data_IF_431838292096
#
_entry.id   IF_431838292096
#
_cell.length_a   1.000
_cell.length_b   1.000
_cell.length_c   1.000
_cell.angle_alpha   90.00
_cell.angle_beta   90.00
_cell.angle_gamma   90.00
#
_symmetry.space_group_name_H-M   'P 1'
#
loop_
_entity.id
_entity.type
_entity.pdbx_description
1 polymer ?
#
# COMPACT_ATOMS: atom_id res chain seq x y z
N UNK A 1 2.55 -27.38 5.93
CA UNK A 1 1.60 -26.87 5.11
C UNK A 1 1.80 -26.25 3.98
N UNK A 2 0.90 -26.02 3.41
CA UNK A 2 1.03 -25.10 1.95
C UNK A 2 0.76 -23.82 2.38
N UNK A 3 1.84 -22.70 1.44
CA UNK A 3 1.34 -21.16 1.76
C UNK A 3 0.21 -20.77 1.21
N UNK A 4 -0.16 -20.09 1.63
CA UNK A 4 -1.30 -19.54 1.08
C UNK A 4 -1.03 -18.67 -0.10
N UNK A 5 -2.03 -18.67 -1.41
CA UNK A 5 -1.50 -18.09 -2.25
C UNK A 5 -1.75 -16.12 -2.31
N UNK A 6 -2.60 -15.59 -1.24
CA UNK A 6 -2.31 -14.57 -1.47
C UNK A 6 -2.20 -13.50 -0.01
N UNK A 7 -1.63 -12.61 -0.24
CA UNK A 7 -1.50 -12.01 1.73
C UNK A 7 -1.95 -10.19 1.18
N UNK A 8 -2.91 -10.08 1.65
CA UNK A 8 -3.89 -8.89 1.27
C UNK A 8 -3.80 -8.02 2.68
N UNK A 9 -3.11 -6.63 2.17
CA UNK A 9 -2.97 -5.44 3.33
C UNK A 9 -3.77 -4.30 2.99
N UNK A 10 -4.23 -3.70 3.95
CA UNK A 10 -5.07 -2.89 3.44
C UNK A 10 -5.12 -1.90 4.84
N UNK A 11 -3.97 -0.29 4.28
CA UNK A 11 -3.69 0.46 5.06
C UNK A 11 -4.65 1.74 5.42
N UNK A 12 -5.80 1.96 6.42
CA UNK A 12 -6.55 2.84 6.39
C UNK A 12 -5.90 3.68 7.34
N UNK A 13 -5.23 4.84 6.16
CA UNK A 13 -5.09 6.41 7.56
C UNK A 13 -5.89 6.74 8.13
N UNK A 14 -7.21 6.42 8.33
CA UNK A 14 -8.14 7.27 8.83
C UNK A 14 -8.35 8.21 10.26
N UNK A 15 -7.24 8.55 10.44
CA UNK A 15 -7.42 9.68 11.56
C UNK A 15 -7.51 11.16 11.23
N UNK A 16 -8.69 11.16 10.26
CA UNK A 16 -9.11 12.55 10.24
C UNK A 16 -11.06 12.26 9.25
N UNK A 17 -11.17 13.18 8.30
CA UNK A 17 -12.83 12.81 8.72
C UNK A 17 -13.42 11.79 7.94
N UNK A 18 -12.40 10.80 7.43
CA UNK A 18 -12.66 9.63 6.58
C UNK A 18 -12.90 8.51 7.93
N UNK A 19 -12.50 8.73 8.95
CA UNK A 19 -12.65 7.75 9.83
C UNK A 19 -14.05 6.58 10.01
N UNK A 20 -15.57 7.50 10.13
CA UNK A 20 -16.21 6.55 10.54
C UNK A 20 -16.47 5.59 8.93
N UNK A 21 -16.22 6.39 7.73
CA UNK A 21 -16.53 5.78 6.40
C UNK A 21 -15.12 4.71 6.22
N UNK A 22 -14.31 4.75 6.75
CA UNK A 22 -13.74 3.29 6.88
C UNK A 22 -13.54 2.42 7.96
N UNK A 23 -14.11 3.02 8.79
CA UNK A 23 -14.74 1.51 9.84
C UNK A 23 -15.89 0.85 9.65
N UNK A 24 -16.64 1.25 8.56
CA UNK A 24 -17.57 1.06 7.53
C UNK A 24 -17.44 -0.22 6.61
N UNK A 25 -16.30 0.53 6.04
CA UNK A 25 -15.49 -0.55 5.26
C UNK A 25 -14.93 -2.03 5.20
N UNK A 26 -14.49 -1.58 7.03
CA UNK A 26 -13.68 -2.52 7.54
C UNK A 26 -14.46 -3.80 8.30
N UNK A 27 -15.85 -3.36 8.27
CA UNK A 27 -16.83 -4.55 8.49
C UNK A 27 -17.14 -5.06 7.19
N UNK A 28 -17.48 -4.59 5.94
CA UNK A 28 -18.23 -4.88 5.02
C UNK A 28 -16.63 -5.94 4.44
N UNK A 29 -14.95 -6.10 4.62
CA UNK A 29 -14.29 -6.71 4.45
C UNK A 29 -14.40 -7.77 5.61
N UNK A 30 -14.99 -7.94 6.53
CA UNK A 30 -15.31 -9.01 7.69
C UNK A 30 -16.55 -9.83 7.03
N UNK A 31 -17.11 -9.18 6.39
CA UNK A 31 -18.44 -10.28 5.91
C UNK A 31 -18.21 -10.90 4.72
N UNK A 32 -17.36 -10.34 3.88
CA UNK A 32 -16.95 -11.03 2.86
C UNK A 32 -15.61 -12.43 2.99
N UNK A 33 -15.29 -11.94 3.98
CA UNK A 33 -13.99 -13.30 4.36
C UNK A 33 -14.55 -14.35 4.55
N UNK A 34 -16.15 -14.93 4.71
CA UNK A 34 -16.36 -15.95 4.31
C UNK A 34 -16.29 -17.45 3.03
N UNK A 35 -16.46 -18.58 3.77
CA UNK A 35 -15.98 -19.90 3.04
C UNK A 35 -15.51 -20.31 1.78
N UNK A 36 -14.66 -19.12 1.28
CA UNK A 36 -14.07 -19.06 -0.38
C UNK A 36 -12.50 -18.46 0.04
N UNK A 37 -11.92 -18.00 0.97
CA UNK A 37 -10.80 -17.02 1.52
C UNK A 37 -9.68 -17.96 2.19
N UNK A 38 -10.00 -19.63 2.35
CA UNK A 38 -9.38 -19.70 2.56
C UNK A 38 -7.89 -20.36 2.22
N UNK A 39 -7.59 -19.52 1.09
CA UNK A 39 -6.68 -19.47 -0.04
C UNK A 39 -5.88 -17.72 0.64
N UNK A 40 -6.58 -17.09 1.01
CA UNK A 40 -5.93 -16.18 1.34
C UNK A 40 -5.58 -15.56 2.62
N UNK A 41 -4.64 -14.13 3.24
CA UNK A 41 -4.57 -13.71 4.60
C UNK A 41 -5.08 -12.18 4.27
N UNK A 42 -5.76 -11.73 5.10
CA UNK A 42 -6.52 -10.39 4.80
C UNK A 42 -6.35 -9.67 5.97
N UNK A 43 -5.29 -8.99 6.02
CA UNK A 43 -5.29 -7.78 6.90
C UNK A 43 -5.48 -6.08 6.68
N UNK A 44 -6.21 -5.77 8.06
CA UNK A 44 -6.33 -4.31 8.04
C UNK A 44 -5.66 -3.24 8.94
N UNK A 45 -4.61 -2.60 8.73
CA UNK A 45 -4.57 -1.47 9.40
C UNK A 45 -5.35 -0.22 9.45
N UNK A 46 -5.95 -0.08 10.93
CA UNK A 46 -6.76 1.22 10.68
C UNK A 46 -6.67 1.91 12.33
N UNK A 47 -6.06 3.32 11.26
CA UNK A 47 -5.64 4.44 12.62
C UNK A 47 -7.34 5.39 12.57
N UNK A 48 -7.63 5.73 13.51
CA UNK A 48 -8.96 6.51 13.71
C UNK A 48 -9.31 7.53 14.36
N UNK A 49 -9.83 9.30 13.90
CA UNK A 49 -9.58 9.83 14.95
C UNK A 49 -10.14 9.83 16.39
N UNK A 50 -11.02 9.10 16.78
CA UNK A 50 -11.38 8.61 17.98
C UNK A 50 -10.10 8.56 19.21
N UNK A 51 -10.00 9.05 19.64
CA UNK A 51 -9.06 9.28 21.25
C UNK A 51 -8.68 7.98 22.29
N UNK A 52 -10.24 7.70 21.73
CA UNK A 52 -10.73 6.06 22.66
C UNK A 52 -10.31 5.20 22.17
N UNK A 53 -10.13 4.95 20.80
CA UNK A 53 -9.41 4.03 20.24
C UNK A 53 -8.21 3.73 19.88
N UNK A 54 -7.13 3.08 19.66
CA UNK A 54 -5.70 3.17 19.50
C UNK A 54 -6.53 2.69 18.11
N UNK A 55 -4.79 2.66 17.53
CA UNK A 55 -4.57 2.06 15.88
C UNK A 55 -5.24 0.60 16.25
N UNK A 56 -5.55 0.10 15.59
CA UNK A 56 -5.80 -1.11 15.55
C UNK A 56 -5.22 -1.80 14.59
N UNK A 57 -4.59 -3.06 14.35
CA UNK A 57 -3.90 -4.14 13.66
C UNK A 57 -5.48 -5.09 13.33
N UNK A 58 -5.64 -5.65 12.25
CA UNK A 58 -6.59 -6.77 12.10
C UNK A 58 -6.36 -7.85 11.26
N UNK A 59 -6.76 -8.88 11.95
CA UNK A 59 -6.57 -10.20 11.09
C UNK A 59 -8.26 -10.87 10.53
N UNK A 60 -7.99 -10.61 9.70
CA UNK A 60 -9.39 -11.25 9.08
C UNK A 60 -8.95 -12.65 7.63
N UNK A 61 -8.19 -13.00 8.09
CA UNK A 61 -7.83 -14.18 7.47
C UNK A 61 -8.75 -15.60 7.82
N UNK A 62 -9.20 -15.75 9.17
CA UNK A 62 -10.01 -16.21 10.11
C UNK A 62 -11.18 -15.97 9.81
N UNK A 63 -12.42 -15.92 9.31
CA UNK A 63 -13.57 -15.22 9.07
C UNK A 63 -14.60 -15.56 10.63
N UNK A 64 -14.31 -16.75 10.83
CA UNK A 64 -14.65 -17.32 12.00
C UNK A 64 -14.35 -17.13 13.55
N UNK A 65 -13.32 -16.10 13.08
CA UNK A 65 -12.33 -15.65 14.32
C UNK A 65 -11.41 -14.37 14.25
N UNK A 66 -12.48 -13.40 13.73
CA UNK A 66 -11.68 -11.91 12.85
C UNK A 66 -10.89 -11.08 14.47
N UNK A 67 -9.56 -10.91 14.93
CA UNK A 67 -9.07 -10.49 15.66
C UNK A 67 -8.67 -8.71 14.96
N UNK A 68 -8.82 -8.02 16.16
CA UNK A 68 -8.51 -6.98 16.43
C UNK A 68 -7.25 -6.32 17.02
N UNK A 69 -5.62 -6.52 16.64
CA UNK A 69 -4.84 -6.04 17.84
C UNK A 69 -4.45 -4.89 18.30
N UNK A 70 -5.13 -4.29 19.36
CA UNK A 70 -4.44 -3.06 19.21
C UNK A 70 -3.01 -2.43 19.01
N UNK A 71 -2.36 -1.48 18.46
CA UNK A 71 -1.12 -1.50 17.84
C UNK A 71 0.01 -1.45 19.28
N UNK A 72 0.03 -0.77 20.28
CA UNK A 72 0.74 -0.60 21.05
C UNK A 72 0.83 -2.05 22.07
N UNK A 73 0.09 -3.26 21.18
CA UNK A 73 0.58 -4.31 22.08
C UNK A 73 0.88 -5.84 21.28
N UNK A 74 1.36 -4.82 20.10
CA UNK A 74 2.26 -5.70 19.08
C UNK A 74 3.76 -5.76 19.74
N UNK A 75 4.07 -6.64 19.80
CA UNK A 75 5.00 -6.86 20.64
C UNK A 75 6.35 -7.02 19.64
N UNK A 76 7.40 -6.79 19.89
CA UNK A 76 9.02 -6.44 19.04
C UNK A 76 8.59 -6.46 17.83
N UNK A 77 7.89 -5.09 17.64
CA UNK A 77 7.43 -4.24 16.34
C UNK A 77 9.34 -3.91 16.04
N UNK A 78 9.05 -3.32 14.77
CA UNK A 78 10.36 -3.17 14.05
C UNK A 78 10.73 -1.88 14.40
N UNK A 79 10.04 -0.69 15.02
CA UNK A 79 9.98 0.73 15.42
C UNK A 79 8.76 0.95 16.52
N UNK A 80 9.56 0.88 17.64
CA UNK A 80 8.73 1.24 18.97
C UNK A 80 7.81 2.26 18.97
N UNK A 81 6.76 1.98 19.58
CA UNK A 81 5.23 2.84 19.68
C UNK A 81 5.04 3.04 20.89
N UNK A 82 4.43 4.11 21.67
CA UNK A 82 3.88 4.22 22.91
C UNK A 82 2.79 3.55 23.51
N UNK A 83 2.86 2.56 24.38
CA UNK A 83 1.81 2.04 25.13
C UNK A 83 0.45 2.54 25.01
N UNK A 84 0.36 4.12 24.95
CA UNK A 84 -0.92 4.43 24.50
C UNK A 84 -1.07 5.63 23.49
N UNK A 85 -0.38 5.65 22.54
CA UNK A 85 -0.62 5.89 21.02
C UNK A 85 -1.23 5.59 20.34
N UNK A 86 -1.65 6.33 19.56
CA UNK A 86 -2.57 6.41 18.33
C UNK A 86 -1.09 6.31 17.32
N UNK A 87 -0.64 5.49 16.58
CA UNK A 87 0.46 5.45 15.61
C UNK A 87 0.26 6.49 14.76
N UNK A 88 0.62 7.20 14.17
CA UNK A 88 0.69 8.51 13.43
C UNK A 88 0.44 7.90 11.95
N UNK A 89 -0.48 7.59 11.13
CA UNK A 89 -0.77 6.75 9.91
C UNK A 89 0.02 7.32 8.87
N UNK A 90 0.50 8.96 8.68
CA UNK A 90 1.53 9.71 7.81
C UNK A 90 3.12 9.21 7.98
N UNK A 91 3.28 8.27 9.01
CA UNK A 91 4.72 7.96 9.69
C UNK A 91 5.15 6.79 9.16
N UNK A 92 5.95 6.92 8.12
CA UNK A 92 6.30 5.64 7.27
C UNK A 92 6.81 4.07 8.42
N UNK A 93 7.05 4.61 8.89
CA UNK A 93 7.72 3.29 10.24
C UNK A 93 6.33 2.73 10.52
N UNK A 94 5.24 3.32 10.83
CA UNK A 94 3.51 2.74 11.12
C UNK A 94 3.33 1.67 9.86
N UNK A 95 3.37 2.25 9.10
CA UNK A 95 3.77 1.04 7.33
C UNK A 95 4.57 -0.04 7.52
N UNK A 96 5.81 0.35 7.90
CA UNK A 96 6.74 -0.97 8.01
C UNK A 96 6.45 -1.67 9.07
N UNK A 97 6.30 -1.54 10.54
CA UNK A 97 5.49 -2.24 11.61
C UNK A 97 4.35 -3.09 10.86
N UNK A 98 3.38 -2.44 10.53
CA UNK A 98 2.10 -3.31 9.99
C UNK A 98 2.78 -4.16 8.62
N UNK A 99 3.01 -3.56 7.64
CA UNK A 99 3.87 -4.99 7.10
C UNK A 99 4.51 -5.81 7.23
N UNK A 100 5.38 -5.58 8.66
CA UNK A 100 6.14 -7.03 8.81
C UNK A 100 5.11 -7.45 9.95
N UNK A 101 4.33 -7.23 10.27
CA UNK A 101 3.01 -7.49 11.38
C UNK A 101 2.17 -8.36 10.44
N UNK A 102 1.98 -8.03 9.65
CA UNK A 102 1.38 -9.36 8.29
C UNK A 102 2.05 -10.02 7.71
N UNK A 103 3.31 -9.90 7.60
CA UNK A 103 4.12 -11.37 7.03
C UNK A 103 5.08 -11.95 7.58
N UNK A 104 5.94 -11.20 8.57
CA UNK A 104 6.64 -11.99 9.69
C UNK A 104 6.52 -12.20 10.81
N UNK A 105 5.23 -11.56 11.30
CA UNK A 105 5.09 -11.99 12.69
C UNK A 105 4.53 -13.49 12.91
N UNK A 106 5.17 -14.18 13.44
CA UNK A 106 4.13 -15.65 13.53
C UNK A 106 2.86 -15.06 14.48
N UNK A 107 1.50 -16.47 14.13
CA UNK A 107 0.31 -16.35 15.17
C UNK A 107 0.97 -17.36 16.15
N UNK A 108 1.21 -16.78 17.02
CA UNK A 108 1.41 -17.74 18.34
C UNK A 108 -0.28 -17.92 18.83
N UNK A 109 -0.34 -19.36 19.21
CA UNK A 109 -1.58 -19.78 19.08
C UNK A 109 -1.48 -20.02 20.83
N UNK A 110 -2.34 -19.96 21.35
CA UNK A 110 -2.80 -20.19 23.32
C UNK A 110 -1.88 -21.77 23.10
N UNK A 111 -1.53 -22.36 22.36
CA UNK A 111 -0.88 -23.79 22.71
C UNK A 111 0.69 -24.19 22.52
N UNK A 112 1.28 -22.88 22.28
CA UNK A 112 2.44 -22.53 21.97
C UNK A 112 3.19 -22.92 20.60
N UNK A 113 2.47 -23.30 19.55
CA UNK A 113 3.27 -23.75 18.52
C UNK A 113 2.94 -22.54 17.65
N UNK A 114 4.25 -22.55 16.88
CA UNK A 114 4.45 -21.58 15.99
C UNK A 114 3.62 -21.14 14.84
N UNK A 115 2.52 -20.82 14.36
CA UNK A 115 1.91 -20.55 13.31
C UNK A 115 2.83 -20.48 12.07
N UNK A 116 2.78 -21.18 11.02
CA UNK A 116 3.50 -20.49 10.23
C UNK A 116 3.23 -19.44 9.62
N UNK A 117 4.78 -18.95 8.99
CA UNK A 117 4.62 -17.36 8.50
C UNK A 117 3.47 -16.82 7.46
N UNK A 118 3.07 -15.66 7.53
CA UNK A 118 1.71 -14.91 7.10
C UNK A 118 2.51 -14.66 5.72
N UNK A 119 3.85 -15.25 5.19
CA UNK A 119 4.21 -14.99 3.85
C UNK A 119 3.19 -15.76 2.73
N UNK A 120 3.38 -15.43 1.87
CA UNK A 120 2.20 -15.72 0.54
C UNK A 120 3.16 -15.47 -0.45
N UNK A 121 2.36 -16.35 -1.99
CA UNK A 121 3.45 -16.31 -3.35
C UNK A 121 3.08 -15.04 -3.98
N UNK A 122 1.48 -13.94 -3.62
CA UNK A 122 1.75 -12.94 -4.21
C UNK A 122 0.95 -12.08 -3.21
N UNK A 123 1.44 -10.32 -3.25
CA UNK A 123 1.29 -9.41 -2.48
C UNK A 123 0.46 -8.58 -3.03
N UNK A 124 -0.50 -7.82 -2.55
CA UNK A 124 -1.16 -6.77 -2.24
C UNK A 124 -1.40 -5.66 -1.40
N UNK A 125 -0.88 -4.79 -1.57
CA UNK A 125 -0.93 -3.41 -0.62
C UNK A 125 -1.65 -2.41 -0.84
N UNK A 126 -3.27 -2.43 -0.06
CA UNK A 126 -4.10 -0.83 -0.86
C UNK A 126 -3.38 -0.02 0.43
N UNK A 127 -3.63 1.54 0.12
CA UNK A 127 -3.77 2.22 1.20
C UNK A 127 -4.86 3.12 0.78
N UNK A 128 -5.55 3.70 1.74
CA UNK A 128 -6.64 4.54 1.87
C UNK A 128 -6.53 5.62 2.98
N UNK A 129 -6.98 6.77 2.37
CA UNK A 129 -7.05 8.12 3.06
C UNK A 129 -6.97 8.81 2.18
N UNK A 130 -6.12 10.38 2.60
CA UNK A 130 -6.48 11.23 1.61
C UNK A 130 -5.02 11.47 0.90
N UNK A 131 -5.13 11.98 -0.12
CA UNK A 131 -4.29 12.14 -1.13
C UNK A 131 -4.20 13.41 -1.55
N UNK A 132 -3.36 14.24 -2.43
CA UNK A 132 -3.68 15.48 -3.33
C UNK A 132 -2.44 15.04 -4.65
N UNK A 133 -2.14 13.78 -4.70
CA UNK A 133 -1.20 13.19 -5.68
C UNK A 133 0.42 13.67 -5.74
N UNK A 134 0.90 14.14 -6.95
CA UNK A 134 1.65 14.21 -7.46
C UNK A 134 2.53 15.57 -6.53
N UNK A 135 1.34 16.73 -5.95
CA UNK A 135 1.74 17.62 -5.38
C UNK A 135 2.37 17.63 -3.83
N UNK A 136 2.59 16.26 -3.77
CA UNK A 136 2.96 15.65 -2.14
C UNK A 136 2.84 16.68 -0.90
N UNK A 137 0.86 16.68 -1.09
CA UNK A 137 0.57 17.51 -0.15
C UNK A 137 -1.02 16.31 0.16
N UNK A 138 -1.02 16.04 1.62
CA UNK A 138 -2.07 15.34 2.47
C UNK A 138 -1.96 13.91 2.29
N UNK A 139 -1.21 13.44 1.65
CA UNK A 139 -1.07 11.67 1.50
C UNK A 139 -0.95 11.28 2.82
N UNK A 140 -2.07 10.75 3.28
CA UNK A 140 -2.57 10.15 4.11
C UNK A 140 -2.53 11.26 5.75
N UNK A 141 -3.17 12.19 5.58
CA UNK A 141 -3.05 13.27 6.37
C UNK A 141 -3.23 12.53 7.80
N UNK A 142 -2.67 12.86 8.40
CA UNK A 142 -2.58 12.30 10.07
C UNK A 142 -3.24 13.59 10.69
N UNK A 143 -4.51 13.98 11.28
CA UNK A 143 -4.94 15.17 11.89
C UNK A 143 -4.55 15.50 13.47
N UNK A 144 -4.43 14.26 14.20
CA UNK A 144 -4.26 14.55 15.54
C UNK A 144 -2.50 14.75 15.86
N UNK A 145 -1.85 14.68 14.32
CA UNK A 145 -0.27 14.52 14.70
C UNK A 145 0.06 15.63 13.58
N UNK A 146 -0.91 15.95 12.81
CA UNK A 146 -1.09 16.99 11.75
C UNK A 146 0.39 17.18 10.47
N UNK A 147 0.46 16.17 10.61
CA UNK A 147 0.61 15.69 9.50
C UNK A 147 1.17 14.91 8.24
N UNK A 148 1.71 14.71 7.13
CA UNK A 148 1.35 13.90 5.75
C UNK A 148 2.54 13.70 5.88
N UNK A 149 2.25 12.43 4.94
CA UNK A 149 3.78 11.40 4.58
C UNK A 149 4.27 12.36 3.29
N UNK A 150 5.28 12.33 2.91
CA UNK A 150 6.01 12.32 1.73
C UNK A 150 6.32 11.43 0.37
N UNK A 151 5.88 11.55 -0.80
CA UNK A 151 5.80 10.84 -1.64
C UNK A 151 7.19 9.84 -1.70
N UNK A 152 8.75 11.00 -1.41
CA UNK A 152 10.10 10.44 -1.38
C UNK A 152 9.90 9.38 -0.28
N UNK A 153 9.27 9.69 0.93
CA UNK A 153 9.43 8.75 1.77
C UNK A 153 8.44 7.43 1.34
N UNK A 154 7.30 7.96 0.64
CA UNK A 154 6.26 6.47 0.62
C UNK A 154 7.47 5.72 -0.71
N UNK A 155 7.89 5.91 -1.28
CA UNK A 155 9.15 5.64 -2.07
C UNK A 155 10.19 4.90 -1.50
N UNK A 156 10.28 5.76 -0.85
CA UNK A 156 11.42 4.82 -0.11
C UNK A 156 11.58 3.72 1.04
N UNK A 157 10.29 3.83 1.47
CA UNK A 157 9.85 2.77 2.33
C UNK A 157 9.16 1.74 1.77
N UNK A 158 8.52 1.85 0.09
CA UNK A 158 8.04 0.45 -0.17
C UNK A 158 9.23 -0.01 -0.96
N UNK A 159 10.09 0.71 -1.43
CA UNK A 159 11.71 0.19 -1.80
C UNK A 159 12.25 -0.46 -0.37
N UNK A 160 12.10 -0.29 0.56
CA UNK A 160 12.58 -0.93 1.81
C UNK A 160 11.72 -2.62 1.96
N UNK A 161 10.25 -2.63 1.75
CA UNK A 161 9.44 -3.73 2.10
C UNK A 161 10.03 -4.62 0.87
N UNK A 162 10.36 -3.88 -0.58
CA UNK A 162 10.13 -5.29 -1.65
C UNK A 162 11.62 -5.37 -1.75
N UNK A 163 12.50 -5.16 -1.59
CA UNK A 163 13.92 -5.60 -1.67
C UNK A 163 14.03 -7.04 -0.80
N UNK A 164 15.04 -7.83 -1.58
CA UNK A 164 15.71 -9.23 -1.43
C UNK A 164 16.71 -9.13 -0.08
N UNK A 165 16.65 -9.98 0.50
CA UNK A 165 18.21 -10.42 1.79
C UNK A 165 19.39 -9.46 1.16
N UNK A 166 19.37 -9.98 -0.34
CA UNK A 166 20.56 -9.67 -1.08
C UNK A 166 20.88 -8.14 -1.59
N UNK A 167 19.63 -7.63 -1.49
CA UNK A 167 19.78 -6.72 -2.20
C UNK A 167 19.98 -5.30 -0.75
N UNK A 168 19.33 -5.81 0.37
CA UNK A 168 19.89 -5.46 1.82
C UNK A 168 21.17 -5.51 2.43
N UNK A 169 21.60 -6.61 1.84
CA UNK A 169 23.19 -6.90 2.67
C UNK A 169 24.09 -5.97 1.89
N UNK A 170 23.87 -5.92 0.38
CA UNK A 170 24.75 -5.45 -0.89
C UNK A 170 24.71 -4.14 -0.05
N UNK A 171 23.46 -3.27 0.30
CA UNK A 171 23.26 -1.50 0.87
C UNK A 171 24.36 -1.45 1.76
N UNK A 172 23.94 -2.57 2.94
CA UNK A 172 25.12 -2.41 4.30
C UNK A 172 26.48 -2.07 3.82
N UNK A 173 26.49 -3.22 3.07
CA UNK A 173 27.82 -3.21 2.44
C UNK A 173 28.60 -2.03 1.44
N UNK A 174 27.54 -1.36 1.19
CA UNK A 174 27.95 -0.13 0.28
C UNK A 174 28.20 0.81 1.00
N UNK A 175 27.15 0.75 2.27
CA UNK A 175 26.96 1.90 3.29
C UNK A 175 28.13 1.83 4.14
N UNK A 176 28.51 1.08 4.59
CA UNK A 176 29.88 1.13 5.37
C UNK A 176 30.84 1.38 4.37
N UNK A 177 31.28 1.27 3.31
CA UNK A 177 32.26 1.38 2.39
C UNK A 177 32.00 3.19 2.38
N UNK A 178 30.53 3.63 1.88
CA UNK A 178 30.60 5.30 1.71
C UNK A 178 30.77 5.54 2.73
N UNK A 179 30.40 5.47 4.17
CA UNK A 179 30.74 6.17 5.44
C UNK A 179 32.24 6.17 6.15
N UNK A 180 32.84 5.36 4.98
CA UNK A 180 34.25 6.05 5.40
C UNK A 180 35.01 7.09 4.32
N UNK A 181 34.31 7.82 3.80
CA UNK A 181 34.46 8.63 3.03
C UNK A 181 33.37 9.95 2.75
N UNK A 182 32.06 10.02 3.05
CA UNK A 182 31.06 11.02 3.08
C UNK A 182 29.74 10.80 3.41
N UNK A 183 29.28 11.46 4.16
CA UNK A 183 27.50 11.22 4.64
C UNK A 183 26.99 11.32 3.43
N UNK A 184 26.34 10.53 2.59
CA UNK A 184 25.45 10.84 1.67
C UNK A 184 23.88 11.07 1.93
N UNK A 185 23.28 12.07 1.34
CA UNK A 185 22.83 13.16 1.08
C UNK A 185 20.96 12.23 1.64
N UNK A 186 20.45 12.43 2.70
CA UNK A 186 19.55 12.66 3.47
C UNK A 186 19.07 11.59 4.82
N UNK A 187 18.83 12.38 5.69
CA UNK A 187 18.28 11.92 7.10
C UNK A 187 17.30 10.07 6.56
N UNK A 188 17.02 10.70 6.05
CA UNK A 188 15.54 9.44 5.20
C UNK A 188 15.79 8.16 4.94
N UNK A 189 17.12 8.26 4.30
CA UNK A 189 17.51 6.60 3.30
C UNK A 189 18.50 6.71 4.45
N UNK A 190 19.19 7.27 5.86
CA UNK A 190 19.82 6.24 6.99
C UNK A 190 18.57 5.99 7.97
N UNK A 191 17.39 6.49 8.04
CA UNK A 191 16.62 5.89 9.19
C UNK A 191 15.77 4.79 8.08
N UNK A 192 15.69 4.63 7.01
CA UNK A 192 14.74 3.63 6.06
C UNK A 192 15.61 2.45 5.80
N UNK A 193 17.60 2.82 5.74
CA UNK A 193 18.23 1.84 5.15
C UNK A 193 19.19 1.14 6.41
N UNK A 194 19.27 1.91 7.72
CA UNK A 194 19.96 1.66 8.88
C UNK A 194 19.66 1.20 9.76
N UNK A 195 20.06 -0.10 9.85
CA UNK A 195 19.99 -1.19 11.00
C UNK A 195 18.39 -2.28 10.90
N UNK A 196 18.30 -2.62 9.85
CA UNK A 196 17.48 -3.66 9.15
C UNK A 196 18.06 -4.58 8.34
N UNK A 197 18.40 -5.38 8.11
CA UNK A 197 19.27 -6.55 7.08
C UNK A 197 17.56 -7.61 6.78
N UNK A 198 16.57 -7.75 7.53
CA UNK A 198 15.67 -8.62 7.77
C UNK A 198 14.67 -8.23 6.56
N UNK A 199 14.49 -9.47 5.72
CA UNK A 199 13.77 -9.08 4.52
C UNK A 199 12.52 -8.98 5.23
N UNK A 200 11.34 -7.81 4.45
CA UNK A 200 9.95 -8.23 4.84
C UNK A 200 9.33 -9.11 4.01
N UNK A 201 8.93 -8.32 2.57
CA UNK A 201 8.84 -8.80 1.69
C UNK A 201 9.42 -9.71 0.77
N UNK A 202 10.29 -9.54 0.31
CA UNK A 202 11.59 -9.91 -0.47
C UNK A 202 11.18 -9.80 -2.07
N UNK A 203 9.87 -9.48 -2.45
CA UNK A 203 9.95 -9.10 -3.82
C UNK A 203 8.68 -8.46 -4.26
N UNK A 204 8.32 -7.76 -6.04
CA UNK A 204 7.66 -7.01 -5.79
C UNK A 204 6.13 -7.13 -5.42
N UNK A 205 5.73 -5.81 -5.05
CA UNK A 205 3.65 -6.59 -5.02
C UNK A 205 3.16 -6.44 -6.47
N UNK A 206 2.46 -7.54 -6.22
CA UNK A 206 1.48 -7.61 -7.62
C UNK A 206 0.50 -6.66 -7.33
N UNK A 207 0.14 -6.41 -6.37
CA UNK A 207 -1.01 -5.01 -6.55
C UNK A 207 -0.49 -3.79 -5.89
N UNK A 208 -0.22 -2.70 -6.08
CA UNK A 208 -0.38 -1.50 -5.31
C UNK A 208 -1.55 -0.48 -5.58
N UNK A 209 -2.51 -0.77 -4.20
CA UNK A 209 -3.86 0.31 -4.56
C UNK A 209 -3.77 1.44 -3.61
N UNK A 210 -4.04 2.47 -4.84
CA UNK A 210 -4.51 3.73 -4.02
C UNK A 210 -5.98 4.05 -3.73
N UNK A 211 -6.78 3.83 -2.95
CA UNK A 211 -8.47 4.06 -2.74
C UNK A 211 -8.07 5.54 -2.25
N UNK A 212 -7.82 6.43 -2.72
CA UNK A 212 -7.27 8.03 -2.19
C UNK A 212 -7.33 8.80 -3.78
N UNK A 213 -7.64 10.10 -3.86
CA UNK A 213 -8.04 10.33 -4.95
C UNK A 213 -6.71 11.30 -5.65
N UNK A 214 -6.72 11.39 -6.60
CA UNK A 214 -5.95 12.02 -7.59
C UNK A 214 -4.10 11.26 -7.64
N UNK A 215 -4.15 9.73 -7.35
CA UNK A 215 -2.92 8.80 -7.28
C UNK A 215 -2.80 8.18 -8.93
N UNK A 216 -3.76 8.72 -9.86
CA UNK A 216 -3.66 8.21 -11.29
C UNK A 216 -3.27 8.76 -12.68
N UNK A 217 -1.76 9.29 -11.94
CA UNK A 217 -0.44 10.42 -13.18
C UNK A 217 0.17 9.56 -12.72
N UNK A 218 1.24 9.83 -14.48
CA UNK A 218 2.02 9.34 -14.88
C UNK A 218 3.23 9.34 -14.10
N UNK A 219 3.39 10.64 -13.75
CA UNK A 219 4.86 10.48 -12.22
C UNK A 219 4.97 9.92 -11.51
N UNK A 220 3.36 9.66 -10.22
CA UNK A 220 3.43 8.75 -9.51
C UNK A 220 3.17 7.54 -10.07
N UNK A 221 3.00 6.61 -11.10
CA UNK A 221 3.29 5.47 -11.35
C UNK A 221 4.89 5.27 -12.00
N UNK A 222 5.12 5.94 -12.13
CA UNK A 222 6.25 6.01 -12.15
C UNK A 222 7.31 5.80 -11.46
N UNK A 223 7.01 6.51 -9.77
CA UNK A 223 7.68 6.52 -8.72
C UNK A 223 7.88 5.00 -8.25
N UNK A 224 6.50 4.31 -8.57
CA UNK A 224 6.26 2.93 -7.77
C UNK A 224 6.60 1.63 -9.01
N UNK A 225 7.39 2.26 -10.30
CA UNK A 225 7.21 0.83 -11.18
C UNK A 225 8.41 -0.34 -11.04
N UNK A 226 9.43 -0.02 -9.68
CA UNK A 226 10.22 -0.58 -9.29
C UNK A 226 9.89 -1.32 -8.00
N UNK A 227 8.32 -1.08 -7.56
CA UNK A 227 8.27 -2.03 -6.44
C UNK A 227 6.85 -2.68 -6.22
N UNK A 228 5.89 -2.29 -7.75
CA UNK A 228 5.09 -3.01 -7.43
C UNK A 228 4.85 -3.58 -8.94
N UNK A 229 4.19 -4.86 -9.29
CA UNK A 229 3.63 -5.11 -10.73
C UNK A 229 2.55 -4.11 -11.67
N UNK A 230 1.67 -4.35 -10.77
CA UNK A 230 0.43 -3.31 -11.29
C UNK A 230 -0.35 -2.23 -10.20
N UNK A 231 -0.96 -1.25 -10.40
CA UNK A 231 -1.12 -0.09 -9.48
C UNK A 231 -2.58 0.46 -10.29
N UNK A 232 -4.02 0.35 -9.24
CA UNK A 232 -4.84 0.88 -9.43
C UNK A 232 -5.17 2.16 -8.85
N UNK A 233 -5.85 3.19 -9.40
CA UNK A 233 -5.64 4.19 -8.84
C UNK A 233 -6.59 5.01 -9.60
N UNK A 234 -7.60 6.09 -9.08
CA UNK A 234 -8.10 7.10 -9.81
C UNK A 234 -6.84 8.47 -10.30
N UNK A 235 -7.36 9.15 -11.61
CA UNK A 235 -7.00 10.29 -12.02
C UNK A 235 -7.34 11.30 -11.04
N UNK A 236 -9.29 11.39 -10.36
CA UNK A 236 -10.08 12.26 -9.89
C UNK A 236 -10.05 11.92 -8.73
N UNK A 237 -11.65 11.97 -8.57
CA UNK A 237 -11.90 12.09 -6.62
C UNK A 237 -12.75 10.84 -6.98
N UNK A 238 -12.03 9.95 -5.70
CA UNK A 238 -12.14 8.98 -4.99
C UNK A 238 -13.84 9.18 -3.88
N UNK A 239 -15.08 8.40 -4.42
CA UNK A 239 -15.81 9.00 -3.26
C UNK A 239 -15.35 8.44 -1.17
N UNK A 240 -16.01 9.40 -0.33
CA UNK A 240 -15.82 9.18 0.83
C UNK A 240 -15.88 7.91 0.98
N UNK A 241 -16.78 6.84 0.88
CA UNK A 241 -17.06 5.62 0.91
C UNK A 241 -15.98 4.65 0.51
N UNK A 242 -14.93 5.08 -0.22
CA UNK A 242 -13.83 4.39 -1.07
C UNK A 242 -14.19 3.21 -1.32
N UNK A 243 -13.28 2.13 -1.82
CA UNK A 243 -13.64 1.26 -2.26
C UNK A 243 -14.72 0.29 -1.82
N UNK A 244 -15.24 -0.55 -2.79
CA UNK A 244 -15.97 -2.03 -2.43
C UNK A 244 -15.36 -2.67 -2.06
N UNK A 245 -14.37 -3.13 -1.02
CA UNK A 245 -13.18 -3.76 -0.67
C UNK A 245 -13.97 -5.61 -0.34
N UNK A 246 -14.87 -5.74 -0.56
CA UNK A 246 -16.12 -7.01 -0.23
C UNK A 246 -16.15 -7.61 -1.42
N UNK A 247 -16.03 -6.74 -2.53
CA UNK A 247 -16.26 -7.00 -3.98
C UNK A 247 -14.96 -7.69 -4.47
N UNK A 248 -14.13 -7.10 -4.32
CA UNK A 248 -12.69 -7.33 -4.28
C UNK A 248 -12.27 -8.34 -4.18
N UNK A 249 -12.69 -8.25 -2.47
CA UNK A 249 -11.85 -9.66 -1.70
C UNK A 249 -12.69 -11.22 -2.15
N UNK A 250 -13.44 -11.02 -2.62
CA UNK A 250 -14.83 -12.39 -3.17
C UNK A 250 -14.22 -12.19 -4.27
N UNK A 251 -13.58 -11.08 -5.42
CA UNK A 251 -12.96 -11.67 -6.26
C UNK A 251 -11.86 -12.27 -6.36
N UNK A 252 -10.67 -11.92 -5.46
CA UNK A 252 -8.99 -12.41 -5.41
C UNK A 252 -9.65 -13.56 -4.88
N UNK A 253 -10.70 -14.10 -3.98
CA UNK A 253 -10.81 -15.59 -3.29
C UNK A 253 -11.46 -16.72 -3.97
N UNK A 254 -12.15 -15.69 -5.29
CA UNK A 254 -13.16 -16.82 -5.76
C UNK A 254 -12.57 -16.96 -7.31
N UNK A 255 -11.43 -16.17 -7.71
CA UNK A 255 -10.60 -16.67 -9.11
C UNK A 255 -10.39 -17.74 -9.30
N UNK A 256 -10.04 -18.57 -10.24
CA UNK A 256 -9.31 -19.92 -10.50
C UNK A 256 -7.72 -19.23 -10.78
N UNK A 257 -6.62 -20.08 -9.66
CA UNK A 257 -5.77 -19.98 -9.22
C UNK A 257 -4.59 -19.29 -10.35
N UNK A 258 -4.93 -19.78 -11.73
CA UNK A 258 -4.14 -19.54 -12.74
C UNK A 258 -5.03 -18.34 -13.59
N UNK A 259 -6.27 -17.76 -12.85
CA UNK A 259 -6.12 -16.18 -13.38
C UNK A 259 -5.48 -15.49 -13.43
N UNK A 260 -4.72 -14.62 -14.37
CA UNK A 260 -3.39 -13.76 -14.33
C UNK A 260 -4.17 -12.40 -13.46
N UNK A 261 -3.06 -12.08 -12.85
CA UNK A 261 -3.69 -10.48 -11.97
C UNK A 261 -3.91 -9.68 -12.47
N UNK A 262 -3.82 -9.22 -14.06
CA UNK A 262 -3.98 -8.41 -14.53
C UNK A 262 -5.57 -7.78 -15.19
N UNK A 263 -6.11 -9.35 -15.41
CA UNK A 263 -7.53 -9.58 -15.55
C UNK A 263 -8.33 -9.78 -14.00
N UNK A 264 -7.62 -9.70 -13.03
CA UNK A 264 -8.39 -9.69 -12.03
C UNK A 264 -8.91 -8.57 -11.13
N UNK A 265 -7.74 -8.12 -11.72
CA UNK A 265 -7.68 -6.16 -11.53
C UNK A 265 -8.61 -5.52 -12.57
N UNK A 266 -8.63 -5.84 -13.96
CA UNK A 266 -9.75 -5.35 -14.58
C UNK A 266 -10.77 -5.39 -14.52
N UNK A 267 -11.43 -6.65 -14.13
CA UNK A 267 -12.50 -7.25 -13.59
C UNK A 267 -12.75 -6.10 -12.10
N UNK A 268 -11.70 -5.68 -11.58
CA UNK A 268 -12.08 -4.97 -10.41
C UNK A 268 -12.26 -3.54 -10.51
N UNK A 269 -11.82 -3.11 -11.53
CA UNK A 269 -12.23 -1.57 -11.68
C UNK A 269 -13.44 -1.22 -12.68
N UNK A 270 -13.87 -2.83 -13.29
CA UNK A 270 -14.97 -2.59 -14.20
C UNK A 270 -16.27 -2.68 -13.07
N UNK A 271 -15.85 -3.92 -12.23
CA UNK A 271 -16.97 -3.92 -10.92
C UNK A 271 -17.13 -2.70 -10.07
N UNK A 272 -15.53 -1.92 -9.49
CA UNK A 272 -16.06 -0.46 -9.34
C UNK A 272 -16.72 0.56 -9.93
N UNK A 273 -16.14 0.49 -11.19
CA UNK A 273 -16.94 1.41 -11.98
C UNK A 273 -18.60 1.19 -11.97
N UNK A 274 -19.12 0.09 -12.22
CA UNK A 274 -20.20 -0.36 -12.86
C UNK A 274 -20.89 -0.12 -11.20
N UNK A 275 -20.49 -0.29 -10.02
CA UNK A 275 -21.35 -0.39 -9.28
C UNK A 275 -21.48 1.35 -8.67
N UNK A 276 -20.81 1.86 -8.93
CA UNK A 276 -21.13 3.33 -8.51
C UNK A 276 -22.23 4.44 -9.51
N UNK A 277 -22.81 3.21 -10.04
CA UNK A 277 -23.86 4.48 -11.03
C UNK A 277 -25.11 4.63 -9.73
N UNK A 278 -25.34 4.06 -8.44
CA UNK A 278 -25.45 4.61 -7.50
C UNK A 278 -25.37 6.57 -6.98
N UNK A 279 -24.34 6.66 -7.31
CA UNK A 279 -23.66 7.98 -6.81
C UNK A 279 -24.05 8.62 -8.10
N UNK A 280 -24.35 8.15 -9.55
CA UNK A 280 -25.11 9.36 -10.81
C UNK A 280 -26.07 9.95 -10.02
N UNK A 281 -27.15 9.49 -9.11
CA UNK A 281 -28.23 10.61 -8.44
C UNK A 281 -27.41 11.74 -8.07
N UNK A 282 -26.53 11.52 -7.01
CA UNK A 282 -25.56 12.52 -6.55
C UNK A 282 -24.95 13.40 -7.30
N UNK A 283 -25.05 13.41 -8.61
CA UNK A 283 -23.86 14.25 -9.59
C UNK A 283 -23.06 13.60 -9.32
N UNK A 284 -22.34 12.70 -9.15
CA UNK A 284 -20.82 12.15 -8.84
C UNK A 284 -20.28 11.17 -9.94
N UNK A 285 -19.28 11.47 -10.58
CA UNK A 285 -19.08 10.56 -11.22
C UNK A 285 -17.81 9.88 -10.90
N UNK A 286 -16.99 9.30 -11.38
CA UNK A 286 -16.16 8.23 -10.73
C UNK A 286 -15.37 7.49 -11.68
N UNK A 287 -13.49 7.40 -11.35
CA UNK A 287 -12.93 6.59 -12.74
C UNK A 287 -12.11 6.21 -11.64
N UNK A 288 -11.48 4.99 -12.54
CA UNK A 288 -10.25 3.48 -12.08
C UNK A 288 -9.73 3.21 -12.56
N UNK A 289 -8.31 2.93 -12.51
CA UNK A 289 -7.25 2.94 -13.65
C UNK A 289 -6.17 1.68 -13.23
N UNK A 290 -6.61 0.18 -14.27
CA UNK A 290 -5.50 -0.20 -13.57
C UNK A 290 -4.14 -0.49 -14.42
N UNK A 291 -3.33 0.05 -13.97
CA UNK A 291 -1.92 0.36 -14.53
C UNK A 291 -0.65 -1.00 -14.41
N UNK A 292 -0.52 -1.66 -15.57
CA UNK A 292 0.59 -2.51 -15.90
C UNK A 292 1.82 -1.39 -15.83
N UNK A 293 2.80 -1.80 -14.55
CA UNK A 293 3.96 -0.99 -14.03
C UNK A 293 4.77 -1.50 -14.97
N UNK A 294 4.96 -2.60 -15.79
CA UNK A 294 6.08 -3.00 -16.25
C UNK A 294 5.87 -2.87 -17.70
N UNK A 295 4.94 -1.70 -18.37
CA UNK A 295 4.93 -1.30 -19.46
C UNK A 295 5.40 0.19 -19.23
N UNK A 296 5.51 0.62 -18.44
CA UNK A 296 5.79 2.18 -18.25
C UNK A 296 7.32 2.67 -18.63
N UNK A 297 8.06 1.83 -18.64
CA UNK A 297 9.43 2.17 -19.49
C UNK A 297 8.91 2.26 -20.71
N UNK A 298 8.36 1.49 -21.85
CA UNK A 298 8.27 1.48 -22.73
C UNK A 298 7.33 2.83 -23.24
N UNK A 299 6.73 3.31 -22.49
CA UNK A 299 5.50 4.14 -22.44
C UNK A 299 6.36 5.83 -22.23
N UNK A 300 7.71 5.16 -21.37
CA UNK A 300 8.04 6.50 -21.16
C UNK A 300 9.23 7.26 -21.90
N UNK A 301 9.49 5.97 -22.69
CA UNK A 301 10.25 6.17 -23.88
C UNK A 301 9.93 6.61 -25.15
N UNK A 302 8.67 6.18 -25.77
CA UNK A 302 7.60 6.94 -26.70
C UNK A 302 7.05 8.45 -25.65
N UNK A 303 6.75 8.63 -25.18
CA UNK A 303 6.98 10.12 -24.31
C UNK A 303 8.02 11.09 -24.62
N UNK A 304 8.86 10.82 -24.17
CA UNK A 304 10.09 11.53 -24.44
C UNK A 304 10.58 11.55 -25.80
N UNK A 305 10.54 10.67 -26.98
CA UNK A 305 10.45 10.89 -28.27
C UNK A 305 9.32 11.95 -28.70
N UNK A 306 8.12 12.10 -28.65
CA UNK A 306 7.15 12.53 -28.45
C UNK A 306 7.76 14.43 -28.03
N UNK A 307 7.98 14.68 -26.84
CA UNK A 307 8.78 15.49 -26.11
C UNK A 307 9.53 16.14 -26.95
N UNK A 308 10.75 15.39 -27.48
CA UNK A 308 12.02 15.93 -28.22
C UNK A 308 11.65 16.68 -29.57
N UNK A 309 10.22 15.52 -30.12
CA UNK A 309 9.80 16.45 -31.71
C UNK A 309 9.06 17.36 -31.10
N UNK A 310 8.27 17.65 -30.73
CA UNK A 310 7.62 18.78 -29.69
C UNK A 310 9.07 19.95 -29.75
N UNK A 311 9.76 19.44 -29.23
CA UNK A 311 11.17 20.82 -28.96
C UNK A 311 11.63 21.01 -30.19
N UNK A 312 11.96 20.10 -30.88
CA UNK A 312 12.25 20.50 -32.42
C UNK A 312 11.31 21.17 -33.19
N UNK A 313 10.09 21.17 -32.96
CA UNK A 313 9.15 22.22 -33.89
C UNK A 313 9.17 23.56 -33.01
N UNK A 314 9.72 23.55 -32.21
CA UNK A 314 9.47 25.03 -31.32
C UNK A 314 11.13 25.40 -31.22
N UNK A 315 12.03 24.95 -31.92
CA UNK A 315 13.32 26.05 -31.69
C UNK A 315 13.43 26.91 -33.10
N UNK A 316 13.28 27.79 -32.20
CA UNK A 316 12.99 29.08 -33.42
C UNK A 316 14.49 29.65 -33.55
N UNK A 317 15.06 29.75 -35.75
CA UNK A 317 16.18 30.11 -35.27
C UNK A 317 16.51 31.63 -34.95
N UNK A 318 15.91 32.32 -34.48
CA UNK A 318 16.15 33.37 -33.53
C UNK A 318 16.87 33.55 -32.28
N UNK A 319 16.71 32.52 -31.90
CA UNK A 319 17.35 32.30 -29.70
C UNK A 319 17.87 31.67 -29.98
N UNK A 320 19.28 31.24 -30.73
CA UNK A 320 20.66 30.91 -30.86
C UNK A 320 21.86 32.70 -30.87
#
# INVERSE_FOLDING_TARGET
MNQKDWTIMIYMAGDNNLSVDMAYAMEQIKDVAGDDTKSINLFVYYDGSSKAIPTLYCDFSDPANPRHVRSHMVKNKLYPVDEAANENAADYRSVLNFVDWCVNKVRTTQDGRNGNGRKAKKYALIFSGHSMGFQDIGLFKDESAEVSMGMKEMNGLLRRITRTEEDLLRRQTKAKEVLAEEATDSKLDADIFEGQTTEILGQKLDILGFDCCVMGMLEVGNQFRRVAKTMVASEGSVPNAGWTYAKIFGSLASQPKSKPVTEIVEDFVSEFVKSQDSFTIGGVSVDMAAWDLNKLPTLNSEFQKLADSLRECFEDEAST
#
